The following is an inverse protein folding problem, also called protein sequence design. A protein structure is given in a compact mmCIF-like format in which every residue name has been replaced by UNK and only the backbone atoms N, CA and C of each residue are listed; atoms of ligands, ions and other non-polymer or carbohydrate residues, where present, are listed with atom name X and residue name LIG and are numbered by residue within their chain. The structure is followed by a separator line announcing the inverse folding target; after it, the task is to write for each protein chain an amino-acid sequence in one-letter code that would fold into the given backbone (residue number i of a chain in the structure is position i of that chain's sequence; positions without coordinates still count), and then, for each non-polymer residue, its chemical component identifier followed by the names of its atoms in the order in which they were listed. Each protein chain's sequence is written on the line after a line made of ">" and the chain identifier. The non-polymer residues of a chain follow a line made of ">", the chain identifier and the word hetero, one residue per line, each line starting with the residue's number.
data_IF_218382175330
#
_entry.id   IF_218382175330
#
_cell.length_a   1.000
_cell.length_b   1.000
_cell.length_c   1.000
_cell.angle_alpha   90.00
_cell.angle_beta   90.00
_cell.angle_gamma   90.00
#
_symmetry.space_group_name_H-M   'P 1'
#
loop_
_entity.id
_entity.type
_entity.pdbx_description
1 polymer ?
#
# COMPACT_ATOMS: atom_id res chain seq x y z
N UNK A 1 -63.22 48.38 -7.21
CA UNK A 1 -63.32 47.18 -8.02
C UNK A 1 -61.81 46.54 -7.42
N UNK A 2 -61.89 45.60 -6.35
CA UNK A 2 -60.90 44.65 -6.02
C UNK A 2 -59.73 43.96 -6.77
N UNK A 3 -58.84 44.53 -7.37
CA UNK A 3 -57.97 43.79 -8.56
C UNK A 3 -57.61 42.74 -7.69
N UNK A 4 -57.50 41.40 -7.95
CA UNK A 4 -56.96 40.16 -7.52
C UNK A 4 -55.60 40.16 -8.29
N UNK A 5 -54.30 39.31 -7.49
CA UNK A 5 -53.19 39.20 -7.95
C UNK A 5 -53.37 38.02 -8.80
N UNK A 6 -54.57 37.81 -9.30
CA UNK A 6 -54.65 36.23 -10.54
C UNK A 6 -55.90 36.83 -11.17
N UNK A 7 -55.71 35.74 -12.55
CA UNK A 7 -57.13 36.01 -13.36
C UNK A 7 -58.17 35.13 -12.85
N UNK A 8 -59.19 35.22 -12.36
CA UNK A 8 -60.32 34.29 -12.54
C UNK A 8 -61.16 33.62 -13.40
N UNK A 9 -60.61 32.44 -13.96
CA UNK A 9 -61.12 31.50 -14.91
C UNK A 9 -62.23 31.50 -14.83
N UNK A 10 -63.31 31.20 -16.41
CA UNK A 10 -64.37 30.66 -16.81
C UNK A 10 -64.39 29.35 -16.66
N UNK A 11 -65.74 28.84 -16.84
CA UNK A 11 -65.75 27.26 -16.45
C UNK A 11 -65.39 26.26 -18.06
N UNK A 12 -65.28 27.28 -18.93
CA UNK A 12 -64.20 26.31 -20.27
C UNK A 12 -62.64 26.35 -19.87
N UNK A 13 -62.35 27.51 -19.06
CA UNK A 13 -61.09 27.42 -19.11
C UNK A 13 -60.61 26.37 -17.69
N UNK A 14 -61.18 26.52 -16.41
CA UNK A 14 -61.36 26.01 -15.41
C UNK A 14 -61.57 24.36 -15.02
N UNK A 15 -62.34 23.84 -16.08
CA UNK A 15 -62.79 23.00 -15.96
C UNK A 15 -61.82 21.71 -15.95
N UNK A 16 -61.53 22.31 -17.81
CA UNK A 16 -59.83 21.86 -18.24
C UNK A 16 -58.58 21.15 -17.51
N UNK A 17 -58.19 22.44 -16.88
CA UNK A 17 -57.07 22.76 -15.68
C UNK A 17 -57.53 22.05 -14.47
N UNK A 18 -58.72 21.77 -14.03
CA UNK A 18 -58.76 20.68 -12.47
C UNK A 18 -58.75 19.44 -13.39
N UNK A 19 -58.84 18.83 -14.71
CA UNK A 19 -58.95 17.69 -15.10
C UNK A 19 -57.46 17.35 -14.89
N UNK A 20 -56.69 18.23 -15.54
CA UNK A 20 -54.96 17.94 -15.61
C UNK A 20 -54.28 17.61 -14.51
N UNK A 21 -55.03 18.09 -13.28
CA UNK A 21 -55.17 18.28 -11.94
C UNK A 21 -55.20 16.61 -11.18
N UNK A 22 -56.06 15.90 -11.77
CA UNK A 22 -56.50 14.70 -11.37
C UNK A 22 -57.99 15.10 -10.58
N UNK A 23 -58.33 16.27 -10.30
CA UNK A 23 -59.76 16.67 -10.25
C UNK A 23 -61.19 16.80 -10.52
N UNK A 24 -62.02 15.52 -10.09
CA UNK A 24 -63.14 15.54 -10.63
C UNK A 24 -64.31 16.52 -10.75
N UNK A 25 -64.48 17.40 -11.43
CA UNK A 25 -65.70 18.08 -11.01
C UNK A 25 -66.11 18.68 -12.12
N UNK A 26 -67.80 18.75 -12.03
CA UNK A 26 -68.41 18.83 -13.40
C UNK A 26 -69.13 20.46 -13.06
N UNK A 27 -69.45 21.12 -13.87
CA UNK A 27 -69.94 22.63 -14.16
C UNK A 27 -70.96 22.73 -13.67
N UNK A 28 -71.85 21.94 -13.23
CA UNK A 28 -72.78 21.51 -12.71
C UNK A 28 -72.87 21.55 -10.70
N UNK A 29 -71.77 21.10 -10.48
CA UNK A 29 -71.82 20.74 -8.64
C UNK A 29 -70.24 22.56 -8.60
N UNK A 30 -69.88 23.01 -9.52
CA UNK A 30 -69.40 24.14 -9.76
C UNK A 30 -70.32 25.31 -9.63
N UNK A 31 -71.77 24.73 -9.82
CA UNK A 31 -72.57 25.86 -9.75
C UNK A 31 -73.16 26.19 -8.57
N UNK A 32 -73.56 24.76 -8.05
CA UNK A 32 -74.16 24.52 -6.64
C UNK A 32 -72.87 23.70 -5.92
N UNK A 33 -72.39 24.32 -5.32
CA UNK A 33 -71.45 23.43 -4.37
C UNK A 33 -71.57 22.89 -3.01
N UNK A 34 -71.55 21.72 -2.95
CA UNK A 34 -71.58 21.06 -1.35
C UNK A 34 -70.56 20.59 -0.86
N UNK A 35 -70.67 20.20 0.18
CA UNK A 35 -69.39 20.08 1.15
C UNK A 35 -68.69 18.83 0.98
N UNK A 36 -69.40 18.04 0.52
CA UNK A 36 -69.28 16.36 -0.15
C UNK A 36 -68.42 16.97 -1.33
N UNK A 37 -68.44 17.23 -1.89
CA UNK A 37 -67.80 17.67 -3.46
C UNK A 37 -66.40 18.78 -2.71
N UNK A 38 -66.65 19.53 -1.91
CA UNK A 38 -65.34 20.80 -1.94
C UNK A 38 -64.31 20.21 -1.08
N UNK A 39 -64.56 19.73 -0.04
CA UNK A 39 -64.08 18.89 0.58
C UNK A 39 -62.82 18.22 0.25
N UNK A 40 -62.99 16.66 -1.13
CA UNK A 40 -62.02 16.02 -1.44
C UNK A 40 -61.18 17.02 -2.70
N UNK A 41 -62.05 18.02 -2.84
CA UNK A 41 -61.03 18.91 -3.95
C UNK A 41 -60.01 19.11 -3.54
N UNK A 42 -60.53 20.27 -2.20
CA UNK A 42 -59.13 20.81 -1.55
C UNK A 42 -57.74 19.86 -0.99
N UNK A 43 -58.78 18.66 -0.61
CA UNK A 43 -57.71 17.81 -0.28
C UNK A 43 -57.01 16.85 -0.96
N UNK A 44 -56.89 16.95 -2.05
CA UNK A 44 -56.53 16.11 -3.40
C UNK A 44 -55.61 17.79 -3.92
N UNK A 45 -56.16 18.61 -4.38
CA UNK A 45 -55.06 19.82 -4.34
C UNK A 45 -53.84 20.27 -3.09
N UNK A 46 -54.27 19.81 -1.76
CA UNK A 46 -53.41 19.90 -0.92
C UNK A 46 -52.41 18.88 -0.82
N UNK A 47 -52.32 17.82 -1.20
CA UNK A 47 -51.59 16.80 -0.94
C UNK A 47 -50.91 16.73 -2.61
N UNK A 48 -51.66 16.95 -3.74
CA UNK A 48 -50.60 16.96 -5.12
C UNK A 48 -49.68 18.43 -5.08
N UNK A 49 -50.45 19.75 -4.44
CA UNK A 49 -49.19 20.96 -4.15
C UNK A 49 -48.16 20.52 -3.44
N UNK A 50 -48.37 20.20 -2.30
CA UNK A 50 -47.59 20.05 -1.05
C UNK A 50 -46.77 19.09 -0.75
N UNK A 51 -46.99 17.83 -1.44
CA UNK A 51 -46.64 16.48 -0.91
C UNK A 51 -47.04 15.68 0.67
N UNK A 52 -47.47 16.60 1.19
CA UNK A 52 -48.30 16.11 2.51
C UNK A 52 -49.19 14.84 2.33
N UNK A 53 -49.32 13.77 2.59
CA UNK A 53 -49.93 12.38 2.16
C UNK A 53 -51.15 12.88 3.22
N UNK A 54 -51.99 12.02 3.15
CA UNK A 54 -53.56 11.72 3.65
C UNK A 54 -53.22 11.59 5.21
N UNK A 55 -52.42 10.44 5.20
CA UNK A 55 -51.95 10.06 6.47
C UNK A 55 -50.99 11.08 7.36
N UNK A 56 -50.04 11.90 7.25
CA UNK A 56 -49.76 12.98 8.19
C UNK A 56 -50.91 13.82 8.17
N UNK A 57 -51.87 14.53 7.21
CA UNK A 57 -53.10 15.19 8.00
C UNK A 57 -53.71 14.64 8.54
N UNK A 58 -53.73 13.61 8.65
CA UNK A 58 -54.77 13.02 9.67
C UNK A 58 -53.65 12.21 10.99
N UNK A 59 -52.53 12.74 11.24
CA UNK A 59 -51.63 12.61 12.05
C UNK A 59 -51.66 13.56 13.24
N UNK A 60 -52.39 13.07 14.44
CA UNK A 60 -52.51 14.33 15.74
C UNK A 60 -51.02 14.69 15.49
N UNK A 61 -51.06 16.33 15.67
CA UNK A 61 -49.99 16.81 16.30
C UNK A 61 -49.63 16.53 17.89
N UNK A 62 -48.38 15.94 18.22
CA UNK A 62 -47.90 15.23 19.96
C UNK A 62 -48.61 16.78 20.54
N UNK A 63 -48.13 17.90 20.66
CA UNK A 63 -48.57 19.11 21.00
C UNK A 63 -50.37 19.47 21.49
N UNK A 64 -51.34 18.76 20.89
CA UNK A 64 -52.00 18.49 20.85
C UNK A 64 -52.98 17.46 21.98
N UNK A 65 -52.69 16.23 21.65
CA UNK A 65 -52.42 15.22 22.44
C UNK A 65 -52.77 15.66 23.82
N UNK A 66 -51.43 15.84 24.45
CA UNK A 66 -51.35 16.74 25.83
C UNK A 66 -51.94 17.92 26.57
N UNK A 67 -53.04 18.32 25.55
CA UNK A 67 -53.54 19.59 25.89
C UNK A 67 -55.14 19.44 26.15
N UNK A 68 -55.52 17.85 25.40
CA UNK A 68 -56.87 17.22 26.28
C UNK A 68 -56.41 15.89 26.91
N UNK A 69 -57.49 16.12 27.94
CA UNK A 69 -58.29 15.42 28.69
C UNK A 69 -58.60 13.86 28.37
N UNK A 70 -59.05 14.21 26.96
CA UNK A 70 -59.76 12.85 26.36
C UNK A 70 -59.22 13.01 25.37
N UNK A 71 -58.17 12.79 24.71
CA UNK A 71 -57.57 12.87 22.91
C UNK A 71 -58.44 12.29 21.99
N UNK A 72 -59.13 11.26 22.54
CA UNK A 72 -59.67 9.79 21.44
C UNK A 72 -60.72 10.71 20.61
N UNK A 73 -61.45 11.44 22.07
CA UNK A 73 -62.95 12.42 21.19
C UNK A 73 -63.18 13.19 20.30
N UNK A 74 -61.41 13.55 19.98
CA UNK A 74 -61.27 14.20 19.22
C UNK A 74 -60.54 14.26 18.20
N UNK A 75 -59.81 12.85 17.79
CA UNK A 75 -59.46 12.40 16.49
C UNK A 75 -59.87 12.85 15.67
N UNK A 76 -61.18 12.91 14.92
CA UNK A 76 -61.84 13.92 13.24
C UNK A 76 -61.81 15.05 13.85
N UNK A 77 -62.11 16.16 14.76
CA UNK A 77 -61.82 17.33 15.10
C UNK A 77 -60.19 17.60 14.68
N UNK A 78 -59.19 17.06 15.26
CA UNK A 78 -57.74 17.48 15.12
C UNK A 78 -57.16 17.72 13.47
N UNK A 79 -58.16 15.91 13.03
CA UNK A 79 -57.42 15.99 11.51
C UNK A 79 -58.34 17.14 10.83
N UNK A 80 -59.66 17.52 11.21
CA UNK A 80 -60.28 18.51 10.79
C UNK A 80 -59.54 19.94 10.62
N UNK A 81 -59.08 20.39 11.73
CA UNK A 81 -58.53 21.49 11.77
C UNK A 81 -56.79 21.39 11.49
N UNK A 82 -56.26 20.62 11.40
CA UNK A 82 -54.94 20.41 10.74
C UNK A 82 -55.15 20.24 9.10
N UNK A 83 -56.57 19.88 8.48
CA UNK A 83 -56.05 20.40 7.19
C UNK A 83 -56.57 21.81 7.12
N UNK A 84 -57.38 22.34 7.69
CA UNK A 84 -58.12 23.62 7.53
C UNK A 84 -56.85 24.44 7.61
N UNK A 85 -55.91 24.01 8.98
CA UNK A 85 -54.46 24.95 9.04
C UNK A 85 -53.53 24.92 7.66
N UNK A 86 -53.57 23.86 6.95
CA UNK A 86 -52.55 23.34 6.31
C UNK A 86 -53.01 24.01 4.72
N UNK A 87 -54.75 23.93 4.18
CA UNK A 87 -55.18 24.28 3.07
C UNK A 87 -55.26 26.23 3.35
N UNK A 88 -55.31 26.68 4.11
CA UNK A 88 -55.14 27.80 4.81
C UNK A 88 -53.70 28.30 4.45
N UNK A 89 -52.84 28.08 4.93
CA UNK A 89 -51.51 28.40 4.60
C UNK A 89 -51.47 28.07 2.92
N UNK A 90 -51.75 26.82 2.34
CA UNK A 90 -51.40 26.77 0.70
C UNK A 90 -52.01 27.88 -0.08
N UNK A 91 -53.34 28.33 0.40
CA UNK A 91 -54.71 29.73 -0.14
C UNK A 91 -53.85 30.94 0.08
N UNK A 92 -53.07 31.16 1.13
CA UNK A 92 -52.27 32.16 0.78
C UNK A 92 -51.18 32.40 0.22
N UNK A 93 -50.87 31.38 -0.29
CA UNK A 93 -49.59 31.20 -0.71
C UNK A 93 -49.76 31.56 -2.21
N UNK A 94 -51.41 31.17 -2.28
CA UNK A 94 -51.78 31.18 -3.78
C UNK A 94 -52.57 32.71 -4.09
N UNK A 95 -52.17 33.62 -2.92
CA UNK A 95 -52.84 34.89 -2.67
C UNK A 95 -54.47 35.08 -2.20
N UNK A 96 -54.62 34.37 -1.62
CA UNK A 96 -56.44 34.23 -1.23
C UNK A 96 -55.79 34.36 0.27
N UNK A 97 -56.22 35.49 1.12
CA UNK A 97 -55.70 35.59 2.28
C UNK A 97 -57.07 35.49 3.58
N UNK A 98 -58.33 35.50 2.70
CA UNK A 98 -59.71 35.47 2.81
C UNK A 98 -60.30 34.22 3.41
N UNK A 99 -60.01 33.09 3.07
CA UNK A 99 -60.36 31.65 3.14
C UNK A 99 -60.65 31.31 4.66
N UNK A 100 -62.06 30.82 4.94
CA UNK A 100 -62.41 30.68 6.17
C UNK A 100 -62.90 29.59 6.45
N UNK A 101 -63.83 28.36 7.31
CA UNK A 101 -64.62 27.49 7.64
C UNK A 101 -65.81 27.51 6.85
N UNK A 102 -66.48 28.30 6.45
CA UNK A 102 -67.36 28.54 5.91
C UNK A 102 -67.41 27.93 4.21
N UNK A 103 -65.97 28.30 3.83
CA UNK A 103 -65.71 28.08 2.26
C UNK A 103 -65.66 26.70 1.92
N UNK A 104 -65.44 26.11 2.87
CA UNK A 104 -65.33 24.22 2.93
C UNK A 104 -66.63 23.68 3.14
N UNK A 105 -67.82 24.19 4.30
CA UNK A 105 -68.87 23.95 5.34
C UNK A 105 -69.95 24.36 4.39
N UNK A 106 -70.02 25.19 3.82
CA UNK A 106 -71.14 26.21 3.09
C UNK A 106 -70.43 26.99 1.33
N UNK A 107 -69.90 26.18 0.67
CA UNK A 107 -69.27 26.60 0.08
C UNK A 107 -70.58 27.65 -1.09
N UNK A 108 -70.08 28.89 -1.78
CA UNK A 108 -70.64 29.72 -2.68
C UNK A 108 -69.68 29.43 -3.79
N UNK A 109 -70.34 29.46 -4.68
CA UNK A 109 -70.33 29.28 -5.68
C UNK A 109 -68.49 30.44 -6.39
N UNK A 110 -69.31 31.35 -6.39
CA UNK A 110 -68.35 32.73 -7.25
C UNK A 110 -67.49 32.52 -6.48
N UNK A 111 -66.92 32.67 -5.10
CA UNK A 111 -66.07 32.28 -3.87
C UNK A 111 -64.85 31.27 -4.10
N UNK A 112 -65.62 29.83 -4.43
CA UNK A 112 -64.81 28.68 -5.14
C UNK A 112 -64.20 28.45 -6.46
N UNK A 113 -64.96 29.34 -7.27
CA UNK A 113 -64.02 29.94 -8.54
C UNK A 113 -62.76 30.51 -8.24
N UNK A 114 -63.05 31.54 -7.50
CA UNK A 114 -62.04 32.17 -6.69
C UNK A 114 -60.96 31.62 -6.42
N UNK A 115 -61.21 30.88 -5.73
CA UNK A 115 -60.27 30.22 -5.17
C UNK A 115 -59.48 28.70 -5.59
N UNK A 116 -60.50 28.11 -6.47
CA UNK A 116 -59.56 27.44 -7.55
C UNK A 116 -58.83 28.11 -8.65
N UNK A 117 -59.00 29.22 -9.21
CA UNK A 117 -58.37 29.95 -9.88
C UNK A 117 -57.16 30.29 -9.77
N UNK A 118 -57.37 30.86 -8.14
CA UNK A 118 -55.95 30.98 -7.41
C UNK A 118 -55.22 29.90 -7.58
N UNK A 119 -55.55 28.65 -7.06
CA UNK A 119 -54.59 27.46 -7.03
C UNK A 119 -53.96 27.14 -8.44
N UNK A 120 -54.68 27.10 -9.15
CA UNK A 120 -54.64 26.97 -10.86
C UNK A 120 -53.38 27.54 -11.35
N UNK A 121 -53.45 29.01 -10.86
CA UNK A 121 -52.24 30.11 -11.44
C UNK A 121 -51.19 29.89 -10.59
N UNK A 122 -51.17 29.41 -9.52
CA UNK A 122 -50.10 28.38 -8.34
C UNK A 122 -49.50 27.53 -9.05
N UNK A 123 -50.52 27.01 -9.32
CA UNK A 123 -50.33 24.92 -10.17
C UNK A 123 -49.26 25.09 -11.43
N UNK A 124 -49.50 26.17 -11.88
CA UNK A 124 -48.89 26.57 -13.48
C UNK A 124 -47.48 27.40 -13.44
N UNK A 125 -47.60 28.49 -12.32
CA UNK A 125 -46.13 28.95 -11.80
C UNK A 125 -45.06 27.47 -11.42
N UNK A 126 -45.57 26.88 -10.49
CA UNK A 126 -45.03 26.17 -9.73
C UNK A 126 -44.19 24.89 -11.02
N UNK A 127 -45.09 24.44 -11.93
CA UNK A 127 -44.67 23.25 -13.29
C UNK A 127 -43.40 24.29 -13.70
N UNK A 128 -43.71 25.54 -14.46
CA UNK A 128 -42.98 26.11 -14.82
C UNK A 128 -41.89 26.61 -14.25
N UNK A 129 -41.77 26.63 -13.19
CA UNK A 129 -40.04 26.61 -12.08
C UNK A 129 -39.75 25.00 -11.79
N UNK A 130 -40.40 24.21 -11.69
CA UNK A 130 -40.41 22.86 -12.04
C UNK A 130 -39.24 22.44 -13.20
N UNK A 131 -39.16 22.49 -13.88
CA UNK A 131 -38.57 22.60 -15.04
C UNK A 131 -36.67 23.26 -14.78
N UNK A 132 -36.82 24.16 -14.57
CA UNK A 132 -35.49 24.92 -14.66
C UNK A 132 -35.00 24.08 -13.12
N UNK A 133 -36.23 23.24 -11.68
CA UNK A 133 -35.24 23.54 -10.48
C UNK A 133 -35.08 21.99 -10.51
N UNK A 134 -35.49 21.13 -12.10
CA UNK A 134 -35.05 19.36 -12.67
C UNK A 134 -33.50 19.84 -12.71
N UNK A 135 -33.34 20.59 -13.73
CA UNK A 135 -32.22 21.10 -14.66
C UNK A 135 -31.22 21.46 -13.49
N UNK A 136 -31.00 22.26 -12.75
CA UNK A 136 -30.36 22.57 -11.60
C UNK A 136 -30.10 20.99 -10.49
N UNK A 137 -31.61 20.33 -9.72
CA UNK A 137 -30.61 19.06 -9.42
C UNK A 137 -30.43 18.24 -10.26
N UNK A 138 -30.38 18.25 -11.74
CA UNK A 138 -29.36 16.91 -12.63
C UNK A 138 -28.24 17.28 -12.10
N UNK A 139 -27.93 18.81 -12.63
CA UNK A 139 -26.37 19.15 -12.37
C UNK A 139 -26.14 19.17 -10.64
N UNK A 140 -26.82 18.98 -9.93
CA UNK A 140 -26.45 18.72 -8.44
C UNK A 140 -25.81 17.56 -8.31
N UNK A 141 -26.66 16.63 -8.77
CA UNK A 141 -26.14 15.05 -8.60
C UNK A 141 -25.00 14.79 -9.62
N UNK A 142 -24.88 15.03 -10.50
CA UNK A 142 -23.77 15.13 -11.29
C UNK A 142 -22.74 15.32 -10.72
N UNK A 143 -22.41 16.58 -10.16
CA UNK A 143 -21.32 17.66 -9.26
C UNK A 143 -21.27 16.44 -7.96
N UNK A 144 -22.29 16.28 -7.62
CA UNK A 144 -22.10 15.18 -6.23
C UNK A 144 -21.24 14.05 -6.57
N UNK A 145 -21.46 13.50 -7.87
CA UNK A 145 -20.85 12.02 -8.32
C UNK A 145 -19.83 12.34 -8.93
N UNK A 146 -19.43 13.70 -9.22
CA UNK A 146 -18.02 13.42 -9.47
C UNK A 146 -17.16 13.98 -8.51
N UNK A 147 -17.97 14.68 -7.57
CA UNK A 147 -16.86 15.07 -5.87
C UNK A 147 -16.91 13.71 -5.93
N UNK A 148 -17.56 12.18 -5.89
CA UNK A 148 -17.23 11.43 -4.92
C UNK A 148 -16.36 10.70 -5.62
N UNK A 149 -16.05 10.27 -7.20
CA UNK A 149 -15.24 9.77 -7.85
C UNK A 149 -14.02 10.35 -7.44
N UNK A 150 -13.36 11.93 -7.63
CA UNK A 150 -12.54 12.88 -7.37
C UNK A 150 -11.74 12.13 -6.09
N UNK A 151 -12.77 11.97 -5.25
CA UNK A 151 -12.38 11.77 -3.87
C UNK A 151 -12.12 10.25 -3.40
N UNK A 152 -12.42 9.92 -3.79
CA UNK A 152 -11.88 7.86 -4.03
C UNK A 152 -10.70 8.19 -5.05
N UNK A 153 -10.35 8.54 -6.34
CA UNK A 153 -9.35 8.91 -6.60
C UNK A 153 -8.04 9.83 -6.10
N UNK A 154 -8.36 10.76 -5.37
CA UNK A 154 -7.33 11.02 -4.14
C UNK A 154 -6.89 10.07 -3.00
N UNK A 155 -8.13 9.22 -2.37
CA UNK A 155 -7.73 8.38 -1.24
C UNK A 155 -7.00 7.16 -1.98
N UNK A 156 -7.21 7.29 -3.08
CA UNK A 156 -5.96 5.90 -3.83
C UNK A 156 -5.32 6.02 -4.11
N UNK A 157 -4.59 7.30 -4.64
CA UNK A 157 -3.47 8.35 -5.01
C UNK A 157 -3.03 8.49 -3.47
N UNK A 158 -3.23 9.14 -2.19
CA UNK A 158 -2.99 8.64 -1.13
C UNK A 158 -1.95 7.74 -0.58
N UNK A 159 -2.82 6.58 -0.65
CA UNK A 159 -2.45 5.37 -0.80
C UNK A 159 -1.19 4.71 -1.27
N UNK A 160 -1.15 5.00 -2.57
CA UNK A 160 -0.18 4.55 -3.58
C UNK A 160 1.20 5.42 -2.69
N UNK A 161 1.09 7.09 -2.63
CA UNK A 161 2.12 7.55 -1.81
C UNK A 161 2.09 7.59 -0.78
N UNK A 162 2.02 6.63 0.14
CA UNK A 162 2.31 5.95 1.41
C UNK A 162 3.02 4.74 1.09
N UNK A 163 2.46 4.17 0.35
CA UNK A 163 3.54 2.79 0.00
C UNK A 163 4.89 2.57 -0.06
N UNK A 164 4.50 3.97 -1.30
CA UNK A 164 6.42 4.07 -2.14
C UNK A 164 6.63 4.92 -1.21
N UNK A 165 6.33 6.26 0.02
CA UNK A 165 7.31 6.41 1.17
C UNK A 165 7.73 5.27 2.17
N UNK A 166 7.00 4.53 2.07
CA UNK A 166 7.36 3.33 2.94
C UNK A 166 8.54 2.54 2.24
N UNK A 167 8.56 2.23 1.38
CA UNK A 167 9.40 0.79 0.42
C UNK A 167 10.83 2.38 0.17
N UNK A 168 10.69 3.57 -0.01
CA UNK A 168 11.68 4.24 -0.13
C UNK A 168 12.61 4.60 1.46
N UNK A 169 11.87 4.78 2.10
CA UNK A 169 12.34 4.55 3.82
C UNK A 169 13.22 3.28 3.76
N UNK A 170 12.68 2.16 3.66
CA UNK A 170 13.42 0.87 3.68
C UNK A 170 14.59 0.51 2.79
N UNK A 171 14.46 1.13 1.57
CA UNK A 171 15.68 1.04 0.60
C UNK A 171 16.98 2.19 0.61
N UNK A 172 16.31 3.58 1.62
CA UNK A 172 17.38 4.46 2.23
C UNK A 172 17.75 4.03 3.52
N UNK A 173 17.41 2.83 4.03
CA UNK A 173 17.99 2.33 5.51
C UNK A 173 19.02 1.41 4.89
N UNK A 174 18.61 0.42 3.73
CA UNK A 174 19.34 -0.46 3.08
C UNK A 174 20.44 -0.07 2.43
N UNK A 175 20.32 1.04 1.71
CA UNK A 175 21.58 1.67 0.88
C UNK A 175 22.34 2.40 2.22
N UNK A 176 22.31 3.21 2.97
CA UNK A 176 23.03 3.66 4.38
C UNK A 176 23.67 2.39 4.90
N UNK A 177 23.03 1.05 4.81
CA UNK A 177 23.82 -0.11 5.50
C UNK A 177 24.77 -0.40 5.06
N UNK A 178 24.73 -0.68 3.56
CA UNK A 178 25.41 -1.41 2.74
C UNK A 178 26.37 -0.03 2.56
N UNK A 179 26.48 0.71 2.05
CA UNK A 179 27.18 2.37 2.05
C UNK A 179 27.91 2.03 3.44
N UNK A 180 28.08 1.84 4.82
CA UNK A 180 28.53 1.89 6.05
C UNK A 180 29.26 0.17 5.69
N UNK A 181 29.04 -0.51 5.32
CA UNK A 181 29.80 -1.97 4.85
C UNK A 181 30.98 -1.57 4.30
N UNK A 182 30.47 -1.14 3.24
CA UNK A 182 31.56 -0.15 1.74
C UNK A 182 32.74 -0.04 2.54
N UNK A 183 32.66 1.22 3.01
CA UNK A 183 33.22 2.27 3.45
C UNK A 183 34.28 1.38 4.92
N UNK A 184 33.43 0.85 5.49
CA UNK A 184 34.48 -0.24 6.61
C UNK A 184 35.52 -1.50 5.75
N UNK A 185 35.10 -2.56 4.73
CA UNK A 185 35.75 -2.60 4.01
C UNK A 185 36.78 -2.21 3.11
N UNK A 186 36.20 -0.93 2.68
CA UNK A 186 37.63 -0.39 2.51
C UNK A 186 38.38 -0.01 2.95
N UNK A 187 38.84 0.78 4.77
CA UNK A 187 39.11 0.85 5.54
C UNK A 187 39.86 -0.25 6.21
N UNK A 188 38.96 -1.90 5.94
CA UNK A 188 40.31 -3.21 6.53
C UNK A 188 41.36 -3.33 4.44
N UNK A 189 40.55 -2.92 3.88
CA UNK A 189 41.89 -3.17 2.60
C UNK A 189 42.81 -2.46 2.74
N UNK A 190 42.57 -1.08 2.70
CA UNK A 190 43.48 0.07 3.23
C UNK A 190 44.70 -0.61 3.90
N UNK A 191 44.15 -0.76 5.34
CA UNK A 191 45.32 -1.57 6.56
C UNK A 191 45.97 -3.16 5.90
N UNK A 192 45.49 -3.34 5.23
CA UNK A 192 45.22 -4.86 4.71
C UNK A 192 46.94 -4.31 3.68
N UNK A 193 46.78 -3.40 2.77
CA UNK A 193 47.47 -3.11 1.55
C UNK A 193 48.93 -2.31 2.39
N UNK A 194 48.37 -1.62 3.39
CA UNK A 194 49.26 -1.30 4.38
C UNK A 194 50.26 -1.89 4.96
N UNK A 195 50.03 -3.10 5.57
CA UNK A 195 50.45 -4.47 6.22
C UNK A 195 51.45 -5.05 5.25
N UNK A 196 50.78 -5.52 4.07
CA UNK A 196 51.20 -6.11 3.21
C UNK A 196 52.67 -5.26 2.20
N UNK A 197 52.40 -3.71 1.98
CA UNK A 197 53.68 -3.07 1.72
C UNK A 197 54.67 -2.98 3.19
N UNK A 198 54.44 -3.14 4.03
CA UNK A 198 55.40 -3.10 5.03
C UNK A 198 56.06 -4.53 4.91
N UNK A 199 55.43 -5.55 5.16
CA UNK A 199 56.01 -6.64 4.94
C UNK A 199 56.93 -6.98 3.51
N UNK A 200 55.95 -6.52 2.32
CA UNK A 200 57.55 -6.79 1.37
C UNK A 200 58.67 -5.82 1.07
N UNK A 201 58.53 -4.81 2.04
CA UNK A 201 59.88 -4.26 2.57
C UNK A 201 60.59 -4.73 3.24
N UNK A 202 60.26 -5.42 4.22
CA UNK A 202 60.78 -6.14 5.14
C UNK A 202 61.40 -7.31 4.73
N UNK A 203 60.70 -8.29 3.73
CA UNK A 203 60.89 -9.42 2.88
C UNK A 203 62.34 -9.20 2.06
N UNK A 204 61.89 -7.72 1.42
CA UNK A 204 63.09 -6.97 0.24
C UNK A 204 64.45 -6.68 1.41
N UNK A 205 64.29 -6.67 2.93
CA UNK A 205 65.43 -6.15 3.31
C UNK A 205 66.10 -7.84 3.51
N UNK A 206 65.27 -8.70 4.36
CA UNK A 206 66.10 -9.79 4.79
C UNK A 206 66.58 -10.37 3.80
N UNK A 207 66.21 -10.14 2.25
CA UNK A 207 66.84 -11.19 1.00
C UNK A 207 68.71 -10.11 0.67
N UNK A 208 67.85 -8.92 0.83
CA UNK A 208 69.64 -8.10 0.59
C UNK A 208 70.30 -8.83 1.99
N UNK A 209 70.05 -8.80 2.89
CA UNK A 209 70.68 -9.22 4.53
C UNK A 209 71.50 -10.51 3.91
N UNK A 210 70.52 -11.38 3.48
CA UNK A 210 71.00 -13.09 3.10
C UNK A 210 72.30 -13.23 2.17
N UNK A 211 72.04 -12.36 0.89
CA UNK A 211 72.65 -11.81 0.04
C UNK A 211 73.96 -11.63 0.85
N UNK A 212 74.32 -10.75 1.54
CA UNK A 212 75.79 -9.97 2.22
C UNK A 212 76.03 -11.18 3.17
N UNK A 213 75.05 -11.85 4.10
CA UNK A 213 75.41 -12.80 4.76
C UNK A 213 76.28 -14.18 4.05
N UNK A 214 75.58 -14.17 2.38
CA UNK A 214 76.31 -14.87 1.63
C UNK A 214 77.12 -15.12 1.16
N UNK A 215 77.56 -14.04 0.76
CA UNK A 215 78.79 -13.33 0.24
C UNK A 215 80.01 -13.00 1.56
N UNK A 216 79.80 -12.87 2.40
CA UNK A 216 80.45 -12.97 3.66
C UNK A 216 81.05 -14.41 4.22
N UNK A 217 80.00 -15.40 4.29
CA UNK A 217 80.34 -16.65 4.37
C UNK A 217 81.45 -17.32 3.38
N UNK A 218 81.10 -16.94 1.94
CA UNK A 218 81.95 -16.67 1.25
C UNK A 218 83.40 -16.55 1.54
N UNK A 219 83.60 -15.40 1.01
CA UNK A 219 84.85 -14.42 1.93
C UNK A 219 85.37 -15.09 2.72
N UNK A 220 84.64 -15.86 4.20
CA UNK A 220 85.09 -16.53 5.14
C UNK A 220 85.89 -17.83 4.61
N UNK A 221 85.39 -18.56 3.74
CA UNK A 221 85.56 -20.06 3.59
C UNK A 221 86.83 -20.00 2.32
N UNK A 222 86.81 -18.92 1.60
CA UNK A 222 88.32 -18.38 0.99
C UNK A 222 89.56 -18.07 2.09
N UNK A 223 89.22 -16.88 2.36
CA UNK A 223 90.04 -17.18 3.33
C UNK A 223 90.44 -18.74 4.35
N UNK A 224 89.44 -19.44 5.03
CA UNK A 224 89.78 -20.43 5.78
C UNK A 224 90.20 -22.01 4.50
N UNK A 225 90.02 -21.51 3.12
CA UNK A 225 90.84 -22.23 2.25
C UNK A 225 92.12 -22.02 2.17
N UNK A 226 92.39 -20.34 2.26
CA UNK A 226 94.17 -20.14 2.17
C UNK A 226 94.80 -20.72 3.45
N UNK A 227 94.35 -20.39 4.91
CA UNK A 227 94.71 -20.75 5.69
C UNK A 227 94.99 -22.48 5.77
N UNK A 228 94.16 -23.52 5.45
CA UNK A 228 94.18 -24.39 5.41
C UNK A 228 95.05 -25.40 4.26
N UNK A 229 95.78 -24.30 2.63
CA UNK A 229 97.05 -24.26 2.26
C UNK A 229 98.44 -23.99 2.81
N UNK A 230 97.74 -22.98 3.74
CA UNK A 230 98.98 -22.69 4.62
C UNK A 230 99.20 -23.56 5.62
N UNK A 231 98.22 -24.02 6.14
CA UNK A 231 98.65 -25.21 7.28
C UNK A 231 99.25 -26.70 6.89
N UNK A 232 98.81 -26.98 5.60
CA UNK A 232 98.89 -27.73 4.75
C UNK A 232 100.65 -27.91 4.74
N UNK A 233 101.33 -26.79 4.06
CA UNK A 233 102.49 -26.34 3.32
C UNK A 233 103.08 -26.41 4.70
N UNK A 234 102.60 -25.95 6.26
CA UNK A 234 103.45 -25.69 7.19
C UNK A 234 103.37 -27.29 8.39
N UNK A 235 102.73 -27.97 7.62
CA UNK A 235 102.33 -29.74 8.01
C UNK A 235 103.77 -30.16 7.40
N UNK A 236 103.65 -30.27 6.06
CA UNK A 236 104.90 -30.77 4.92
C UNK A 236 106.18 -30.07 5.30
N UNK A 237 106.05 -28.85 5.88
CA UNK A 237 107.81 -28.43 6.37
C UNK A 237 107.93 -29.13 7.61
N UNK A 238 106.45 -29.36 8.82
CA UNK A 238 106.73 -29.94 9.76
C UNK A 238 106.94 -31.90 9.33
N UNK A 239 106.25 -32.20 8.75
CA UNK A 239 106.44 -33.57 8.46
C UNK A 239 107.90 -33.67 7.69
N UNK A 240 108.60 -32.91 6.78
CA UNK A 240 109.91 -33.07 6.64
C UNK A 240 110.96 -32.88 8.15
N UNK A 241 110.58 -32.05 8.76
CA UNK A 241 111.31 -31.71 10.15
C UNK A 241 111.03 -33.40 11.18
N UNK A 242 110.29 -33.65 11.08
CA UNK A 242 109.36 -34.71 11.50
C UNK A 242 110.21 -36.14 11.10
N UNK A 243 110.41 -36.55 9.90
CA UNK A 243 111.05 -37.56 9.31
C UNK A 243 112.69 -37.82 9.98
N UNK A 244 112.96 -36.88 10.95
CA UNK A 244 114.58 -36.75 11.44
C UNK A 244 114.59 -37.28 12.45
N UNK A 245 113.59 -37.70 13.31
CA UNK A 245 113.24 -37.78 14.85
C UNK A 245 112.40 -38.91 14.69
N UNK A 246 112.64 -39.99 14.80
CA UNK A 246 112.01 -40.85 15.46
C UNK A 246 110.81 -40.60 16.69
N UNK A 247 110.07 -41.79 16.98
CA UNK A 247 109.28 -42.29 18.36
C UNK A 247 107.86 -41.24 18.19
N UNK A 248 106.87 -42.74 18.85
CA UNK A 248 105.84 -42.58 19.13
C UNK A 248 105.30 -41.56 19.96
N UNK A 249 103.79 -41.78 20.23
CA UNK A 249 102.62 -40.84 20.65
C UNK A 249 101.71 -40.86 20.76
N UNK A 250 100.90 -41.91 22.11
CA UNK A 250 99.72 -42.47 22.56
C UNK A 250 98.42 -41.11 22.14
N UNK A 251 98.91 -39.74 21.85
CA UNK A 251 97.91 -39.13 21.22
C UNK A 251 96.47 -38.87 21.25
N UNK A 252 96.60 -39.44 19.96
CA UNK A 252 95.78 -39.92 18.56
C UNK A 252 94.31 -40.72 19.33
N UNK A 253 94.09 -41.05 20.16
CA UNK A 253 93.40 -41.84 21.10
C UNK A 253 92.80 -41.02 21.81
N UNK A 254 92.93 -40.18 22.64
CA UNK A 254 92.59 -39.07 23.42
C UNK A 254 91.74 -38.06 22.28
N UNK A 255 92.50 -37.53 21.14
CA UNK A 255 91.99 -36.60 20.42
C UNK A 255 91.18 -36.90 19.50
N UNK A 256 90.75 -38.30 19.16
CA UNK A 256 89.44 -39.14 18.72
C UNK A 256 88.60 -38.91 19.43
N UNK A 257 88.67 -39.15 20.78
CA UNK A 257 87.53 -39.11 22.12
C UNK A 257 86.94 -37.82 22.32
N UNK A 258 88.02 -36.78 21.97
CA UNK A 258 87.50 -34.91 22.25
C UNK A 258 86.76 -34.39 20.90
N UNK A 259 87.23 -35.15 19.81
CA UNK A 259 87.09 -35.01 18.33
C UNK A 259 85.54 -35.70 18.26
N UNK A 260 85.27 -36.73 18.70
CA UNK A 260 84.01 -37.44 18.78
C UNK A 260 82.88 -37.00 19.88
N UNK A 261 83.43 -36.04 20.88
CA UNK A 261 82.75 -35.45 22.20
C UNK A 261 82.60 -34.39 21.67
N UNK A 262 83.19 -33.39 20.30
CA UNK A 262 82.80 -32.50 19.56
C UNK A 262 81.58 -32.73 18.68
N UNK A 263 82.07 -34.21 17.61
CA UNK A 263 81.27 -34.42 16.81
C UNK A 263 79.45 -34.98 17.60
N UNK A 264 79.60 -35.07 18.71
CA UNK A 264 78.40 -36.11 19.58
C UNK A 264 78.01 -34.52 20.14
N UNK A 265 78.41 -33.50 20.84
CA UNK A 265 77.72 -31.89 20.75
C UNK A 265 77.18 -31.26 19.73
N UNK A 266 78.08 -31.07 18.80
CA UNK A 266 77.53 -30.43 17.49
C UNK A 266 76.39 -31.39 16.77
N UNK A 267 76.18 -32.80 16.96
CA UNK A 267 75.06 -33.55 16.45
C UNK A 267 73.95 -32.94 17.36
N UNK A 268 74.21 -32.95 18.65
CA UNK A 268 73.21 -32.74 19.85
C UNK A 268 72.66 -31.56 19.31
N UNK A 269 73.44 -29.95 19.00
CA UNK A 269 73.22 -28.90 18.49
C UNK A 269 72.05 -29.06 17.31
N UNK A 270 72.60 -29.85 16.32
CA UNK A 270 71.66 -29.93 14.54
C UNK A 270 70.23 -31.00 15.33
N UNK A 271 70.42 -31.89 16.56
CA UNK A 271 69.32 -32.46 16.79
C UNK A 271 68.37 -31.53 17.45
N UNK A 272 69.06 -30.45 18.80
CA UNK A 272 67.72 -29.31 19.03
C UNK A 272 67.54 -28.52 18.36
N UNK A 273 68.11 -28.08 17.10
CA UNK A 273 68.45 -26.75 16.12
C UNK A 273 66.47 -27.80 15.63
N UNK A 274 66.64 -28.92 14.76
CA UNK A 274 65.50 -29.71 13.99
C UNK A 274 64.56 -30.06 14.92
N UNK A 275 64.65 -30.39 16.30
CA UNK A 275 63.47 -29.99 17.18
C UNK A 275 62.49 -29.13 17.27
N UNK A 276 63.52 -27.87 17.23
CA UNK A 276 62.67 -26.88 17.52
C UNK A 276 61.97 -26.35 16.09
N UNK A 277 62.50 -26.37 14.92
CA UNK A 277 62.04 -26.82 13.76
C UNK A 277 60.61 -27.56 13.54
N UNK A 278 61.05 -28.64 13.43
CA UNK A 278 59.91 -29.56 14.04
C UNK A 278 58.89 -28.89 14.67
N UNK A 279 58.84 -28.49 15.91
CA UNK A 279 57.76 -27.72 16.55
C UNK A 279 57.01 -26.81 16.21
N UNK A 280 58.12 -25.74 15.42
CA UNK A 280 57.36 -24.71 14.71
C UNK A 280 56.73 -25.37 13.56
N UNK A 281 56.92 -25.83 13.10
CA UNK A 281 56.23 -26.78 12.16
C UNK A 281 54.75 -27.41 12.88
N UNK A 282 55.16 -27.85 13.53
CA UNK A 282 53.21 -28.35 14.25
C UNK A 282 52.71 -27.25 14.67
N UNK A 283 53.28 -25.98 15.11
CA UNK A 283 52.69 -25.14 15.22
C UNK A 283 51.86 -24.69 14.41
N UNK A 284 52.77 -23.98 12.87
CA UNK A 284 52.41 -24.12 11.73
C UNK A 284 51.21 -24.62 11.11
N UNK A 285 51.21 -26.23 11.57
CA UNK A 285 50.18 -26.86 10.54
C UNK A 285 49.06 -27.41 11.53
N UNK A 286 49.04 -26.95 13.10
CA UNK A 286 47.78 -26.60 13.62
C UNK A 286 46.97 -25.30 12.99
N UNK A 287 47.62 -24.48 13.23
CA UNK A 287 47.20 -22.86 12.25
C UNK A 287 46.48 -23.58 10.94
N UNK A 288 46.95 -24.06 10.13
CA UNK A 288 46.57 -24.69 8.89
C UNK A 288 45.36 -25.29 9.08
N UNK A 289 45.53 -26.47 9.87
CA UNK A 289 44.07 -27.44 10.16
C UNK A 289 42.64 -26.67 10.68
N UNK A 290 43.44 -25.29 11.53
CA UNK A 290 42.46 -24.27 11.91
C UNK A 290 41.77 -23.57 10.33
N UNK A 291 42.68 -22.93 9.79
CA UNK A 291 42.14 -22.55 8.57
C UNK A 291 41.45 -23.39 7.90
N UNK A 292 41.79 -24.65 7.33
CA UNK A 292 40.91 -25.72 6.93
C UNK A 292 39.42 -25.78 7.31
N UNK A 293 39.38 -26.21 8.96
CA UNK A 293 37.80 -26.29 9.13
C UNK A 293 37.23 -25.06 8.82
N UNK A 294 37.81 -23.60 9.56
CA UNK A 294 37.27 -22.43 8.82
C UNK A 294 36.75 -22.57 7.69
N UNK A 295 37.63 -22.61 5.97
CA UNK A 295 36.98 -23.07 4.89
C UNK A 295 35.97 -23.64 4.51
N UNK A 296 36.13 -25.05 5.05
CA UNK A 296 35.39 -26.20 5.55
C UNK A 296 33.94 -25.91 5.87
N UNK A 297 33.46 -25.26 6.86
CA UNK A 297 32.78 -24.12 7.26
C UNK A 297 31.89 -23.13 6.09
N UNK A 298 33.13 -22.60 5.81
CA UNK A 298 32.28 -21.49 4.28
C UNK A 298 31.95 -22.18 3.27
N UNK A 299 32.52 -23.71 2.93
CA UNK A 299 31.84 -24.12 2.06
C UNK A 299 30.09 -24.30 1.97
N UNK A 300 29.89 -25.20 3.29
CA UNK A 300 29.02 -25.99 3.70
C UNK A 300 27.90 -24.44 3.52
N UNK A 301 28.34 -23.40 4.59
CA UNK A 301 27.20 -22.41 4.17
C UNK A 301 26.96 -21.73 2.88
N UNK A 302 27.99 -22.22 2.10
CA UNK A 302 27.74 -21.51 0.01
C UNK A 302 26.72 -22.93 -0.29
N UNK A 303 26.74 -23.88 0.28
CA UNK A 303 26.14 -24.98 -0.06
C UNK A 303 24.83 -24.96 0.11
N UNK A 304 24.07 -24.46 1.15
CA UNK A 304 23.17 -23.82 1.90
C UNK A 304 22.61 -22.96 1.48
N UNK A 305 23.41 -21.40 0.81
CA UNK A 305 22.93 -20.34 0.33
C UNK A 305 22.64 -20.72 -1.25
N UNK A 306 23.24 -22.15 -2.14
CA UNK A 306 22.91 -22.46 -3.46
C UNK A 306 21.44 -23.09 -3.07
N UNK A 307 21.05 -24.01 -2.03
CA UNK A 307 19.81 -24.57 -2.39
C UNK A 307 18.87 -23.46 -1.63
N UNK A 308 19.26 -22.29 -0.92
CA UNK A 308 17.91 -21.73 -0.70
C UNK A 308 17.94 -20.39 -2.05
N UNK A 309 18.55 -20.14 -2.82
CA UNK A 309 18.50 -19.58 -4.37
C UNK A 309 17.94 -20.56 -4.59
N UNK A 310 18.05 -21.66 -5.28
CA UNK A 310 16.95 -22.99 -5.79
C UNK A 310 15.47 -22.54 -5.59
N UNK A 311 15.36 -22.42 -4.07
CA UNK A 311 13.79 -22.66 -3.83
C UNK A 311 13.15 -21.65 -3.85
N UNK A 312 14.09 -19.80 -3.46
CA UNK A 312 13.61 -18.93 -4.22
C UNK A 312 13.23 -18.44 -5.66
N UNK A 313 14.31 -19.40 -6.58
CA UNK A 313 13.79 -19.96 -7.88
C UNK A 313 12.93 -20.09 -8.46
N UNK A 314 12.60 -21.65 -7.48
CA UNK A 314 11.25 -22.19 -8.00
C UNK A 314 9.87 -21.55 -7.29
N UNK A 315 9.61 -20.96 -6.57
CA UNK A 315 8.99 -20.03 -5.69
C UNK A 315 8.76 -18.58 -6.33
N UNK A 316 9.56 -18.16 -7.03
CA UNK A 316 9.42 -17.30 -7.87
C UNK A 316 8.29 -17.38 -9.30
N UNK A 317 8.90 -19.14 -9.58
CA UNK A 317 8.52 -19.35 -10.71
C UNK A 317 6.79 -19.71 -10.83
N UNK A 318 6.62 -20.09 -9.86
CA UNK A 318 5.08 -20.45 -9.30
C UNK A 318 4.25 -19.03 -8.72
N UNK A 319 4.99 -17.99 -8.30
CA UNK A 319 4.22 -16.93 -8.05
C UNK A 319 4.12 -16.50 -9.66
N UNK A 320 4.76 -16.87 -10.74
CA UNK A 320 4.69 -16.07 -11.67
C UNK A 320 3.22 -16.70 -12.83
N UNK A 321 3.42 -18.16 -12.63
CA UNK A 321 2.62 -19.00 -13.05
C UNK A 321 1.20 -18.84 -12.48
N UNK A 322 1.02 -18.76 -10.48
CA UNK A 322 -0.15 -18.29 -9.97
C UNK A 322 -0.85 -16.72 -10.79
N UNK A 323 0.04 -15.84 -10.96
CA UNK A 323 -0.27 -14.35 -11.43
C UNK A 323 -1.11 -14.39 -13.06
N UNK A 324 -0.49 -16.00 -14.04
CA UNK A 324 -1.03 -15.73 -15.22
C UNK A 324 -2.15 -16.67 -15.34
N UNK A 325 -2.65 -17.69 -13.95
CA UNK A 325 -4.05 -18.01 -13.91
C UNK A 325 -4.79 -17.08 -13.55
N UNK A 326 -4.23 -15.98 -12.71
CA UNK A 326 -5.49 -15.29 -11.80
C UNK A 326 -5.63 -14.44 -13.29
N UNK A 327 -5.11 -13.65 -13.92
CA UNK A 327 -5.25 -13.11 -15.31
C UNK A 327 -5.98 -14.01 -15.94
N UNK A 328 -6.04 -14.89 -16.63
CA UNK A 328 -6.92 -16.12 -17.33
C UNK A 328 -8.62 -16.13 -16.88
N UNK A 329 -8.08 -16.01 -15.54
CA UNK A 329 -9.66 -16.14 -14.26
C UNK A 329 -9.94 -14.77 -14.40
N UNK A 330 -9.53 -13.86 -14.30
CA UNK A 330 -10.19 -12.87 -14.52
C UNK A 330 -11.03 -12.17 -16.00
N UNK A 331 -10.27 -12.67 -16.93
CA UNK A 331 -10.97 -11.97 -18.71
C UNK A 331 -11.82 -13.41 -18.38
N UNK A 332 -11.76 -14.59 -17.79
CA UNK A 332 -13.02 -15.09 -17.66
C UNK A 332 -13.98 -14.58 -17.04
N UNK A 333 -14.07 -14.39 -16.02
CA UNK A 333 -14.55 -13.51 -15.53
C UNK A 333 -15.61 -12.69 -16.26
N UNK A 334 -15.09 -11.63 -16.87
CA UNK A 334 -15.07 -10.46 -17.56
C UNK A 334 -16.13 -11.13 -18.71
N UNK A 335 -15.63 -11.68 -19.28
CA UNK A 335 -16.07 -12.28 -20.18
C UNK A 335 -17.46 -13.05 -19.55
N UNK A 336 -17.54 -13.65 -18.73
CA UNK A 336 -18.72 -13.97 -18.12
C UNK A 336 -20.12 -13.36 -18.17
N UNK A 337 -19.13 -11.83 -17.24
CA UNK A 337 -20.68 -10.68 -16.47
C UNK A 337 -21.03 -10.28 -18.35
N UNK A 338 -20.02 -9.90 -18.89
CA UNK A 338 -20.59 -9.50 -20.13
C UNK A 338 -21.72 -10.57 -21.10
N UNK A 339 -21.68 -12.00 -20.87
CA UNK A 339 -22.92 -12.90 -21.02
C UNK A 339 -23.84 -12.58 -20.73
N UNK A 340 -23.58 -12.42 -19.22
CA UNK A 340 -24.69 -12.27 -18.12
C UNK A 340 -25.89 -10.87 -18.45
N UNK A 341 -24.81 -9.91 -18.36
CA UNK A 341 -25.76 -8.21 -19.25
C UNK A 341 -26.11 -8.76 -20.74
N UNK A 342 -25.94 -9.49 -21.69
CA UNK A 342 -26.63 -9.65 -22.76
C UNK A 342 -27.36 -10.34 -22.78
N UNK A 343 -27.68 -11.93 -21.38
CA UNK A 343 -29.18 -12.64 -21.54
C UNK A 343 -29.94 -11.81 -20.57
N UNK A 344 -29.39 -11.05 -19.23
CA UNK A 344 -30.39 -9.68 -18.66
C UNK A 344 -30.98 -8.85 -19.92
N UNK A 345 -30.21 -8.31 -20.83
CA UNK A 345 -30.95 -7.50 -21.93
C UNK A 345 -32.30 -8.24 -22.52
N UNK A 346 -31.91 -9.35 -22.78
CA UNK A 346 -32.70 -9.88 -23.91
C UNK A 346 -33.63 -10.82 -23.22
N UNK A 347 -33.29 -11.08 -21.33
CA UNK A 347 -34.49 -11.13 -20.59
C UNK A 347 -35.80 -10.15 -20.81
N UNK A 348 -34.94 -9.26 -20.33
CA UNK A 348 -36.00 -7.93 -20.04
C UNK A 348 -36.74 -7.40 -21.85
N UNK A 349 -36.24 -7.65 -22.79
CA UNK A 349 -36.79 -7.71 -24.09
C UNK A 349 -38.18 -8.45 -24.24
N UNK A 350 -37.80 -10.11 -24.04
CA UNK A 350 -39.00 -10.72 -23.53
C UNK A 350 -40.21 -10.49 -22.59
N UNK A 351 -39.59 -10.32 -21.56
CA UNK A 351 -40.61 -9.76 -20.57
C UNK A 351 -41.44 -8.36 -21.10
N UNK A 352 -40.93 -7.67 -21.77
CA UNK A 352 -41.62 -6.17 -22.53
C UNK A 352 -42.54 -6.91 -23.60
N UNK A 353 -41.83 -7.59 -24.08
CA UNK A 353 -43.05 -8.56 -25.35
C UNK A 353 -43.83 -9.13 -24.69
N UNK A 354 -43.89 -9.77 -23.32
CA UNK A 354 -45.22 -10.78 -22.75
C UNK A 354 -45.78 -10.06 -21.89
N UNK A 355 -45.61 -8.57 -21.74
CA UNK A 355 -46.23 -7.71 -20.86
C UNK A 355 -47.00 -6.96 -22.13
N UNK A 356 -46.49 -6.78 -23.61
CA UNK A 356 -47.39 -6.07 -24.90
C UNK A 356 -48.62 -6.83 -24.84
N UNK A 357 -47.92 -8.61 -24.73
CA UNK A 357 -48.77 -9.84 -25.07
C UNK A 357 -49.89 -9.42 -24.12
N UNK A 358 -49.82 -9.27 -23.06
CA UNK A 358 -51.26 -9.39 -21.04
C UNK A 358 -51.78 -8.21 -21.59
N UNK A 359 -51.17 -7.45 -22.33
CA UNK A 359 -52.45 -5.97 -22.59
C UNK A 359 -53.26 -5.82 -23.70
N UNK A 360 -53.33 -6.79 -24.25
CA UNK A 360 -54.38 -6.91 -25.33
C UNK A 360 -55.35 -8.22 -25.31
#
# INVERSE_FOLDING_TARGET
>A
MSSYSFPVLENDELLPCLEEMEIPITAAQLAKPTHEVVAPIFENILVNLTGITREELNQPVFAAIDAFEYPELHDESIAARSFFSQLSKLLVVCGVKDFGMKDLHKPDALRLRRHLSAVINFAKFREEKLIAYAELQARLESLMEQRRGLQEEQAARESELRRMREERAGEEADASQIQAEADALRGENQQLNRQFAAASSEVKALKSQVAQLSEAVQAEKFELMNGQQEHERLREQIVQARAARGVFSPDKFKRSLVELQSAVDDERGHVDAADKRCRALQARDDTVGKVEKDVSKCLELMKEIENEVARKKEASRHAKDLREQIGAASNDAADMEAKQQHLLRQQATFKDRIRKLESQ
#
